data_IF_186754044786
#
_entry.id   IF_186754044786
#
_cell.length_a   1.000
_cell.length_b   1.000
_cell.length_c   1.000
_cell.angle_alpha   90.00
_cell.angle_beta   90.00
_cell.angle_gamma   90.00
#
_symmetry.space_group_name_H-M   'P 1'
#
loop_
_entity.id
_entity.type
_entity.pdbx_description
1 polymer ?
#
# COMPACT_ATOMS: atom_id res chain seq x y z
N UNK A 1 4.37 -8.41 33.41
CA UNK A 1 3.89 -7.48 33.03
C UNK A 1 2.10 -7.26 32.75
N UNK A 2 1.27 -6.81 33.75
CA UNK A 2 -0.03 -6.75 33.92
C UNK A 2 -0.91 -6.99 33.01
N UNK A 3 -2.51 -6.76 32.74
CA UNK A 3 -2.97 -6.56 32.05
C UNK A 3 -2.94 -4.92 31.80
N UNK A 4 -3.10 -3.68 32.80
CA UNK A 4 -3.02 -2.48 32.99
C UNK A 4 -2.17 -2.21 32.45
N UNK A 5 -0.47 -2.45 32.56
CA UNK A 5 0.75 -2.08 32.12
C UNK A 5 0.87 -2.40 30.50
N UNK A 6 -0.24 -3.46 30.27
CA UNK A 6 0.08 -3.82 28.68
C UNK A 6 -0.66 -2.69 28.37
N UNK A 7 -1.39 -2.38 28.63
CA UNK A 7 -2.77 -0.98 28.07
C UNK A 7 -1.86 0.12 27.86
N UNK A 8 -1.59 0.48 29.04
CA UNK A 8 -0.69 1.49 29.42
C UNK A 8 0.61 1.69 28.22
N UNK A 9 1.14 0.44 28.27
CA UNK A 9 2.14 0.33 26.98
C UNK A 9 2.09 0.79 25.50
N UNK A 10 0.40 0.12 25.31
CA UNK A 10 0.03 0.48 24.14
C UNK A 10 -0.48 1.56 23.98
N UNK A 11 -1.60 2.04 24.71
CA UNK A 11 -1.60 3.61 24.90
C UNK A 11 -0.17 4.47 24.52
N UNK A 12 0.66 4.38 25.25
CA UNK A 12 1.75 4.96 24.95
C UNK A 12 2.29 4.83 23.55
N UNK A 13 2.44 3.27 22.66
CA UNK A 13 2.86 3.36 21.25
C UNK A 13 2.18 4.11 20.52
N UNK A 14 0.37 4.19 21.14
CA UNK A 14 -0.16 5.12 19.81
C UNK A 14 -0.41 6.15 20.06
N UNK A 15 -0.72 6.94 21.10
CA UNK A 15 -0.41 8.43 21.61
C UNK A 15 0.70 9.21 21.64
N UNK A 16 1.68 8.42 21.96
CA UNK A 16 2.98 8.94 22.71
C UNK A 16 3.90 8.63 21.65
N UNK A 17 4.54 7.91 21.52
CA UNK A 17 5.97 7.59 20.60
C UNK A 17 5.88 7.96 19.37
N UNK A 18 5.07 6.15 18.98
CA UNK A 18 4.89 6.34 17.52
C UNK A 18 4.73 7.67 16.20
N UNK A 19 3.69 7.88 17.17
CA UNK A 19 3.28 9.58 15.92
C UNK A 19 4.65 10.44 15.70
N UNK A 20 5.48 11.14 16.90
CA UNK A 20 5.93 11.98 17.15
C UNK A 20 7.14 11.42 16.57
N UNK A 21 7.86 10.30 16.44
CA UNK A 21 8.71 9.49 15.75
C UNK A 21 8.56 9.01 14.32
N UNK A 22 7.65 8.79 14.22
CA UNK A 22 7.37 8.17 12.46
C UNK A 22 7.35 10.46 11.78
N UNK A 23 6.82 11.25 12.49
CA UNK A 23 6.64 12.23 12.01
C UNK A 23 7.86 13.24 11.66
N UNK A 24 8.81 12.60 12.93
CA UNK A 24 10.29 13.62 12.99
C UNK A 24 10.88 12.86 12.22
N UNK A 25 11.27 11.57 11.88
CA UNK A 25 11.97 10.61 10.80
C UNK A 25 11.79 11.19 8.99
N UNK A 26 10.19 11.51 8.97
CA UNK A 26 9.86 12.36 7.77
C UNK A 26 10.31 13.30 7.49
N UNK A 27 10.37 14.03 8.81
CA UNK A 27 11.17 15.62 8.65
C UNK A 27 12.56 15.46 8.18
N UNK A 28 12.88 14.55 8.70
CA UNK A 28 14.92 14.38 8.77
C UNK A 28 14.93 13.56 7.57
N UNK A 29 14.27 12.94 6.71
CA UNK A 29 14.27 12.64 5.55
C UNK A 29 14.28 13.47 4.02
N UNK A 30 13.53 14.13 4.55
CA UNK A 30 12.77 15.73 3.77
C UNK A 30 14.18 16.85 4.21
N UNK A 31 14.69 16.83 4.85
CA UNK A 31 15.76 18.21 5.57
C UNK A 31 13.93 19.45 5.64
N UNK A 32 13.27 18.81 6.28
CA UNK A 32 12.08 19.91 6.69
C UNK A 32 11.75 20.08 7.81
N UNK A 33 10.77 21.09 8.68
CA UNK A 33 9.98 20.44 9.80
C UNK A 33 8.72 20.29 9.85
N UNK A 34 8.20 20.40 10.69
CA UNK A 34 6.73 19.71 10.81
C UNK A 34 5.59 20.68 10.06
N UNK A 35 5.56 21.86 10.03
CA UNK A 35 5.21 22.57 9.35
C UNK A 35 5.07 22.71 8.01
N UNK A 36 6.03 22.00 7.92
CA UNK A 36 6.36 22.11 5.75
C UNK A 36 6.07 21.05 4.91
N UNK A 37 5.43 19.58 5.86
CA UNK A 37 5.18 18.08 5.42
C UNK A 37 4.61 18.37 4.02
N UNK A 38 3.25 19.56 4.53
CA UNK A 38 2.04 19.48 3.81
C UNK A 38 1.96 19.96 2.08
N UNK A 39 3.43 20.57 2.27
CA UNK A 39 3.85 21.21 0.60
C UNK A 39 5.02 20.27 0.39
N UNK A 40 5.55 19.38 0.68
CA UNK A 40 6.95 18.75 0.82
C UNK A 40 7.39 18.67 -0.59
N UNK A 41 6.04 18.07 -1.51
CA UNK A 41 6.36 17.20 -2.62
C UNK A 41 5.88 18.44 -3.86
N UNK A 42 6.20 19.81 -3.22
CA UNK A 42 5.72 20.99 -4.47
C UNK A 42 7.46 21.00 -5.00
N UNK A 43 8.97 20.76 -3.75
CA UNK A 43 9.95 21.23 -3.64
C UNK A 43 10.76 19.97 -3.65
N UNK A 44 10.85 18.73 -3.20
CA UNK A 44 11.40 17.47 -3.28
C UNK A 44 10.75 16.69 -3.89
N UNK A 45 11.83 15.56 -4.50
CA UNK A 45 11.49 14.46 -5.09
C UNK A 45 10.57 13.54 -4.35
N UNK A 46 8.89 13.11 -4.69
CA UNK A 46 8.25 12.24 -3.61
C UNK A 46 9.24 10.70 -3.80
N UNK A 47 10.65 10.20 -4.14
CA UNK A 47 11.44 8.71 -4.05
C UNK A 47 11.17 9.21 -2.43
N UNK A 48 11.61 10.16 -1.96
CA UNK A 48 12.16 10.07 -0.69
C UNK A 48 10.90 9.53 0.58
N UNK A 49 9.82 9.76 -0.03
CA UNK A 49 8.37 9.15 0.82
C UNK A 49 8.49 7.20 0.52
N UNK A 50 8.78 7.18 -0.43
CA UNK A 50 9.26 5.59 -0.88
C UNK A 50 10.53 5.17 -0.01
N UNK A 51 11.76 5.55 0.23
CA UNK A 51 12.56 5.38 1.12
C UNK A 51 12.54 5.28 2.20
N UNK A 52 11.68 5.86 3.25
CA UNK A 52 10.67 6.05 4.66
C UNK A 52 10.00 4.77 4.28
N UNK A 53 8.67 4.80 3.70
CA UNK A 53 8.17 3.79 3.34
C UNK A 53 8.95 2.28 3.60
N UNK A 54 9.93 2.04 2.54
CA UNK A 54 11.10 0.81 2.48
C UNK A 54 11.44 0.18 4.01
N UNK A 55 12.35 1.71 4.40
CA UNK A 55 12.46 1.68 5.73
C UNK A 55 11.57 1.10 6.90
N UNK A 56 10.30 1.74 7.08
CA UNK A 56 9.72 1.55 7.73
C UNK A 56 8.91 0.12 7.95
N UNK A 57 8.51 -0.32 6.53
CA UNK A 57 8.03 -1.34 6.08
C UNK A 57 8.65 -3.00 6.06
N UNK A 58 9.69 -2.92 5.47
CA UNK A 58 10.22 -4.12 5.31
C UNK A 58 11.50 -4.22 6.25
N UNK A 59 11.83 -3.04 7.46
CA UNK A 59 12.79 -3.21 8.33
C UNK A 59 12.41 -2.76 9.64
N UNK A 60 11.94 -2.14 9.65
CA UNK A 60 11.12 -1.74 11.54
C UNK A 60 9.58 -2.42 12.03
N UNK A 61 9.02 -2.52 10.87
CA UNK A 61 7.81 -3.59 11.42
C UNK A 61 7.65 -5.04 11.50
N UNK A 62 8.60 -5.63 10.88
CA UNK A 62 9.57 -7.00 11.32
C UNK A 62 10.17 -7.05 12.19
N UNK A 63 10.69 -6.29 12.74
CA UNK A 63 11.03 -5.72 14.11
C UNK A 63 10.78 -5.90 15.15
N UNK A 64 9.57 -5.17 15.38
CA UNK A 64 8.39 -4.52 16.01
C UNK A 64 7.99 -5.67 16.21
N UNK A 65 7.00 -6.30 15.09
CA UNK A 65 6.68 -7.58 15.24
C UNK A 65 7.43 -8.91 16.12
N UNK A 66 8.48 -8.85 15.82
CA UNK A 66 9.18 -10.33 16.90
C UNK A 66 9.30 -8.96 17.76
N UNK A 67 9.75 -8.15 18.14
CA UNK A 67 10.14 -7.92 19.53
C UNK A 67 8.46 -8.00 20.42
N UNK A 68 7.39 -7.75 19.69
CA UNK A 68 6.41 -7.50 20.15
C UNK A 68 5.06 -8.93 20.05
N UNK A 69 5.94 -10.00 19.74
CA UNK A 69 5.20 -11.08 19.67
C UNK A 69 4.58 -11.68 20.91
N UNK A 70 5.53 -11.28 21.79
CA UNK A 70 4.62 -12.40 23.29
C UNK A 70 3.48 -11.51 23.63
N UNK A 71 3.35 -9.85 23.30
CA UNK A 71 2.25 -9.01 23.46
C UNK A 71 0.94 -9.40 22.77
N UNK A 72 1.48 -9.60 21.33
CA UNK A 72 -0.06 -10.19 20.63
C UNK A 72 0.03 -10.99 20.56
N UNK A 73 0.92 -12.08 21.41
CA UNK A 73 0.04 -13.36 22.20
C UNK A 73 -0.85 -13.20 23.13
N UNK A 74 -0.94 -12.48 23.52
CA UNK A 74 -1.61 -12.10 25.49
C UNK A 74 -2.86 -11.47 24.85
N UNK A 75 -2.78 -9.87 24.30
CA UNK A 75 -3.95 -9.32 23.75
C UNK A 75 -3.92 -9.89 21.83
N UNK A 76 -5.17 -10.24 22.22
CA UNK A 76 -5.66 -10.77 20.64
C UNK A 76 -5.99 -9.71 19.70
N UNK A 77 -6.34 -8.91 20.39
CA UNK A 77 -6.61 -7.24 19.74
C UNK A 77 -5.47 -6.10 19.00
N UNK A 78 -4.52 -6.62 20.05
CA UNK A 78 -2.90 -5.70 19.89
C UNK A 78 -2.79 -6.17 18.17
N UNK A 79 -2.32 -5.28 17.21
CA UNK A 79 -1.98 -5.54 15.92
C UNK A 79 -0.89 -4.24 15.96
N UNK A 80 0.69 -4.52 15.80
CA UNK A 80 1.63 -3.46 15.64
C UNK A 80 1.71 -2.69 14.43
N UNK A 81 1.36 -4.02 13.37
CA UNK A 81 0.85 -3.78 11.93
C UNK A 81 0.63 -2.82 11.40
N UNK A 82 -0.90 -2.66 11.83
CA UNK A 82 -1.93 -2.07 12.04
C UNK A 82 -1.57 -0.37 12.43
N UNK A 83 -1.21 -0.65 13.99
CA UNK A 83 -0.85 0.62 14.84
C UNK A 83 -0.43 1.10 14.09
N UNK A 84 1.13 0.81 13.70
CA UNK A 84 1.77 1.98 13.33
C UNK A 84 1.66 2.44 11.60
N UNK A 85 0.88 1.62 10.86
CA UNK A 85 0.75 2.07 9.61
C UNK A 85 -0.50 3.24 9.47
N UNK A 86 -1.23 3.25 10.38
CA UNK A 86 -2.49 3.73 10.87
C UNK A 86 -1.73 5.11 11.15
N UNK A 87 -0.83 5.12 11.88
CA UNK A 87 -0.06 6.44 12.39
C UNK A 87 0.37 7.07 11.24
N UNK A 88 1.72 5.93 10.82
CA UNK A 88 2.21 6.67 9.74
C UNK A 88 1.11 7.06 8.30
N UNK A 89 -0.25 6.93 8.06
CA UNK A 89 -0.99 6.91 7.07
C UNK A 89 -1.75 8.51 7.90
N UNK A 90 -2.02 8.70 8.86
CA UNK A 90 -2.46 9.99 9.71
C UNK A 90 -1.34 11.10 10.16
N UNK A 91 -0.29 10.75 10.52
CA UNK A 91 0.93 11.98 10.84
C UNK A 91 1.72 12.03 9.79
N UNK A 92 1.68 11.17 8.48
CA UNK A 92 2.55 11.56 7.96
C UNK A 92 2.07 11.42 6.52
N UNK A 93 1.37 10.54 5.81
CA UNK A 93 0.91 10.91 4.67
C UNK A 93 -0.41 11.77 4.58
N UNK A 94 -0.90 11.72 5.46
CA UNK A 94 -2.22 12.78 4.83
C UNK A 94 -1.53 14.27 5.08
N UNK A 95 0.00 14.42 5.79
CA UNK A 95 0.21 15.77 5.31
C UNK A 95 0.87 15.71 4.22
N UNK A 96 1.63 15.01 3.72
CA UNK A 96 2.68 15.13 2.98
C UNK A 96 1.25 15.40 1.53
N UNK A 97 0.85 14.64 1.36
CA UNK A 97 0.05 14.69 0.50
C UNK A 97 -1.24 15.26 0.41
N UNK A 98 -1.73 16.35 1.08
CA UNK A 98 -2.23 17.19 1.51
C UNK A 98 -3.07 18.08 0.19
N UNK A 99 -1.82 18.74 -0.41
CA UNK A 99 -1.67 19.96 -1.02
C UNK A 99 -1.14 18.93 -2.67
N UNK A 100 -1.29 17.80 -2.89
CA UNK A 100 -0.62 17.00 -4.57
C UNK A 100 -2.31 17.24 -5.11
N UNK A 101 -2.19 17.65 -6.21
CA UNK A 101 -3.42 17.61 -6.92
C UNK A 101 -3.05 17.05 -8.58
N UNK A 102 -1.73 15.81 -8.71
CA UNK A 102 -1.11 15.52 -9.71
C UNK A 102 -1.17 13.78 -9.14
N UNK A 103 -0.95 13.12 -10.32
CA UNK A 103 -0.65 11.77 -10.16
C UNK A 103 0.66 11.65 -9.74
N UNK A 104 0.92 10.77 -9.04
CA UNK A 104 2.50 10.51 -8.79
C UNK A 104 2.63 8.69 -8.71
N UNK A 105 2.72 8.19 -9.87
CA UNK A 105 2.76 6.64 -9.92
C UNK A 105 3.83 5.62 -9.18
N UNK A 106 4.44 6.45 -8.81
CA UNK A 106 5.73 5.56 -7.62
C UNK A 106 5.24 5.11 -6.66
N UNK A 107 4.74 6.03 -6.01
CA UNK A 107 3.85 6.02 -4.37
C UNK A 107 2.16 4.76 -4.60
N UNK A 108 1.61 4.68 -5.77
CA UNK A 108 0.70 3.74 -6.15
C UNK A 108 1.00 2.41 -5.00
N UNK A 109 1.83 1.51 -5.30
CA UNK A 109 2.11 0.50 -4.42
C UNK A 109 2.25 0.46 -2.81
N UNK A 110 2.78 1.70 -2.23
CA UNK A 110 2.72 2.10 -0.91
C UNK A 110 1.45 2.40 -0.62
N UNK A 111 0.48 3.37 -1.46
CA UNK A 111 -0.71 3.50 -1.00
C UNK A 111 -1.81 2.92 -0.73
N UNK A 112 -1.42 1.89 -2.11
CA UNK A 112 -2.57 0.61 -2.13
C UNK A 112 -2.20 0.09 -0.56
N UNK A 113 -0.75 -0.61 -0.21
CA UNK A 113 -0.92 -1.16 1.25
C UNK A 113 -1.41 -0.45 1.92
N UNK A 114 -0.97 1.16 2.06
CA UNK A 114 -1.44 1.30 3.27
C UNK A 114 -3.40 1.63 3.44
N UNK A 115 -4.13 1.72 2.12
CA UNK A 115 -5.64 1.42 2.45
C UNK A 115 -5.92 0.15 3.11
N UNK A 116 -5.49 -0.93 2.29
CA UNK A 116 -5.47 -1.98 2.70
C UNK A 116 -5.22 -2.31 4.19
N UNK A 117 -4.25 -2.51 4.59
CA UNK A 117 -3.52 -2.52 6.43
C UNK A 117 -4.40 -1.77 7.17
N UNK A 118 -4.92 -0.32 7.11
CA UNK A 118 -5.29 0.35 8.01
C UNK A 118 -7.34 0.37 7.92
N UNK A 119 -7.59 0.43 8.79
CA UNK A 119 -9.40 0.88 9.28
C UNK A 119 -9.82 2.24 8.37
N UNK A 120 -10.91 1.85 7.62
CA UNK A 120 -11.56 3.17 6.90
C UNK A 120 -12.51 3.54 7.76
N UNK A 121 -13.08 3.24 9.30
CA UNK A 121 -14.29 3.59 9.33
C UNK A 121 -13.91 5.23 9.94
N UNK A 122 -12.72 5.47 10.24
CA UNK A 122 -12.51 7.26 10.93
C UNK A 122 -12.83 7.88 9.84
N UNK A 123 -13.26 9.33 9.83
CA UNK A 123 -13.10 10.19 8.98
C UNK A 123 -11.78 10.65 7.90
N UNK A 124 -10.73 10.70 8.94
CA UNK A 124 -9.54 10.55 8.91
C UNK A 124 -9.07 9.50 7.72
N UNK A 125 -9.45 8.38 8.36
CA UNK A 125 -8.92 7.20 7.02
C UNK A 125 -10.01 7.53 5.59
N UNK A 126 -11.15 8.07 5.62
CA UNK A 126 -12.07 8.53 4.21
C UNK A 126 -11.34 9.63 3.38
N UNK A 127 -10.93 10.69 4.42
CA UNK A 127 -10.35 11.81 3.70
C UNK A 127 -8.86 11.14 3.13
N UNK A 128 -7.94 10.71 3.75
CA UNK A 128 -7.11 9.65 3.27
C UNK A 128 -7.15 9.24 1.98
N UNK A 129 -8.05 8.31 2.10
CA UNK A 129 -8.47 7.33 0.91
C UNK A 129 -9.11 8.22 -0.19
N UNK A 130 -9.61 9.80 -0.32
CA UNK A 130 -9.43 10.39 -1.56
C UNK A 130 -8.55 10.95 -2.40
N UNK A 131 -7.37 11.15 -0.78
CA UNK A 131 -6.19 11.80 -1.67
C UNK A 131 -5.48 10.71 -1.98
N UNK A 132 -5.63 9.58 -1.90
CA UNK A 132 -4.62 7.93 -2.30
C UNK A 132 -5.39 7.94 -3.78
N UNK A 133 -6.68 8.21 -3.98
CA UNK A 133 -7.14 8.19 -4.98
C UNK A 133 -7.07 8.66 -5.97
N UNK A 134 -6.81 9.90 -5.76
CA UNK A 134 -6.65 11.10 -6.17
C UNK A 134 -5.14 10.61 -7.38
N UNK A 135 -4.21 10.36 -6.24
CA UNK A 135 -2.71 10.56 -6.62
C UNK A 135 -2.51 8.92 -7.13
N UNK A 136 -3.31 8.19 -7.01
CA UNK A 136 -3.12 6.51 -7.92
C UNK A 136 -3.80 7.03 -9.27
N UNK A 137 -4.79 7.73 -9.33
CA UNK A 137 -5.11 8.01 -10.45
C UNK A 137 -6.64 7.50 -10.82
N UNK A 138 -7.21 6.81 -9.79
CA UNK A 138 -8.38 5.57 -9.61
C UNK A 138 -9.63 6.34 -9.92
N UNK A 139 -9.49 7.51 -9.44
CA UNK A 139 -10.96 8.47 -9.46
C UNK A 139 -11.07 9.53 -11.44
N UNK A 140 -10.43 9.29 -11.93
CA UNK A 140 -10.25 9.84 -13.39
C UNK A 140 -11.69 8.93 -13.89
N UNK A 141 -13.05 9.52 -13.62
CA UNK A 141 -13.31 9.34 -14.85
C UNK A 141 -12.88 9.96 -16.03
N UNK A 142 -12.93 8.81 -16.87
CA UNK A 142 -12.16 8.62 -18.32
C UNK A 142 -12.82 10.26 -18.92
N UNK A 143 -12.47 11.25 -19.51
CA UNK A 143 -13.50 12.12 -20.27
C UNK A 143 -13.80 11.71 -21.54
N UNK A 144 -15.11 11.40 -21.10
CA UNK A 144 -15.57 10.94 -22.50
C UNK A 144 -15.47 11.99 -23.50
N UNK A 145 -14.13 11.62 -24.75
CA UNK A 145 -13.77 12.45 -25.13
C UNK A 145 -12.65 12.06 -26.22
N UNK A 146 -12.61 11.16 -26.39
CA UNK A 146 -11.38 10.32 -27.11
C UNK A 146 -12.04 9.47 -27.91
N UNK A 147 -12.29 9.54 -29.16
CA UNK A 147 -12.97 7.90 -29.84
C UNK A 147 -11.53 7.38 -30.18
N UNK A 148 -11.40 6.72 -29.54
CA UNK A 148 -9.80 5.20 -29.04
C UNK A 148 -10.63 5.16 -30.35
N UNK A 149 -9.94 5.06 -32.05
CA UNK A 149 -10.79 4.47 -32.99
C UNK A 149 -9.86 2.89 -32.86
N UNK A 150 -10.78 2.24 -32.44
CA UNK A 150 -10.65 0.57 -32.64
C UNK A 150 -9.96 0.29 -33.89
N UNK A 151 -8.99 0.50 -33.49
CA UNK A 151 -7.95 -0.59 -34.88
C UNK A 151 -7.71 -1.98 -33.93
N UNK A 152 -9.20 -2.51 -35.04
CA UNK A 152 -9.36 -4.02 -34.78
C UNK A 152 -8.01 -4.74 -35.33
N UNK A 153 -7.27 -5.31 -34.49
CA UNK A 153 -6.26 -6.24 -34.85
C UNK A 153 -7.08 -7.62 -35.87
N UNK A 154 -6.17 -7.45 -37.32
CA UNK A 154 -6.61 -8.34 -37.80
C UNK A 154 -6.37 -10.12 -37.49
N UNK A 155 -7.06 -10.60 -36.50
CA UNK A 155 -6.95 -11.58 -36.79
C UNK A 155 -7.33 -12.59 -38.10
N UNK A 156 -6.40 -13.62 -38.17
CA UNK A 156 -6.49 -14.48 -39.81
C UNK A 156 -7.86 -15.23 -40.14
N UNK A 157 -8.13 -15.09 -41.22
CA UNK A 157 -9.42 -16.16 -41.22
C UNK A 157 -9.40 -17.58 -41.08
N UNK A 158 -10.30 -17.95 -39.70
CA UNK A 158 -10.49 -19.43 -39.75
C UNK A 158 -10.59 -20.49 -40.87
N UNK A 159 -10.00 -21.37 -40.80
CA UNK A 159 -9.84 -22.50 -41.45
C UNK A 159 -11.08 -23.10 -40.79
N UNK A 160 -11.51 -24.34 -41.45
CA UNK A 160 -12.45 -25.35 -40.93
C UNK A 160 -12.48 -26.16 -40.73
N UNK A 161 -13.24 -26.90 -39.25
CA UNK A 161 -12.66 -27.43 -38.51
C UNK A 161 -12.41 -29.49 -39.16
N UNK A 162 -11.36 -29.48 -38.84
CA UNK A 162 -11.95 -31.06 -39.26
C UNK A 162 -12.00 -32.05 -38.15
N UNK A 163 -13.02 -32.75 -38.43
CA UNK A 163 -13.70 -33.80 -37.44
C UNK A 163 -12.51 -35.03 -36.95
N UNK A 164 -12.06 -34.78 -35.73
CA UNK A 164 -11.83 -35.79 -35.41
C UNK A 164 -12.58 -37.34 -35.09
N UNK A 165 -12.52 -38.26 -35.70
CA UNK A 165 -13.11 -39.48 -35.41
C UNK A 165 -12.05 -40.12 -34.27
N UNK A 166 -12.90 -40.55 -33.34
CA UNK A 166 -12.04 -41.06 -32.24
C UNK A 166 -11.98 -42.90 -32.78
N UNK A 167 -10.90 -43.21 -33.58
CA UNK A 167 -10.79 -44.58 -33.98
C UNK A 167 -9.56 -45.28 -33.18
N UNK A 168 -10.26 -46.53 -32.22
CA UNK A 168 -9.49 -46.94 -31.69
C UNK A 168 -8.32 -47.93 -31.80
N UNK A 169 -7.13 -47.47 -31.10
CA UNK A 169 -5.85 -48.21 -32.00
C UNK A 169 -5.02 -48.34 -30.29
N UNK A 170 -5.24 -49.45 -29.53
CA UNK A 170 -4.09 -49.99 -28.77
C UNK A 170 -2.70 -49.74 -29.21
N UNK A 171 -1.97 -49.19 -29.36
CA UNK A 171 -0.30 -49.65 -29.35
C UNK A 171 0.64 -48.98 -28.23
N UNK A 172 0.85 -50.37 -27.27
CA UNK A 172 1.54 -49.91 -25.95
C UNK A 172 3.25 -49.08 -26.90
N UNK A 173 3.69 -48.40 -26.02
CA UNK A 173 4.91 -48.29 -25.91
C UNK A 173 6.05 -48.53 -24.98
N UNK A 174 6.68 -49.98 -25.59
CA UNK A 174 8.06 -50.63 -25.27
C UNK A 174 9.28 -49.40 -25.05
N UNK A 175 9.92 -49.24 -23.87
CA UNK A 175 11.11 -48.51 -23.88
C UNK A 175 12.39 -49.58 -23.89
N UNK A 176 13.14 -49.58 -24.74
CA UNK A 176 14.57 -49.95 -24.57
C UNK A 176 16.03 -49.33 -24.16
N UNK A 177 16.63 -49.74 -23.00
CA UNK A 177 17.49 -48.81 -22.83
C UNK A 177 19.02 -48.72 -23.76
#
# INVERSE_FOLDING_TARGET
>A
MSFDEQELFIEFLETGVAPSTLENNACKQFVCNTSDLCCILDSKDPQNLVVIWEQLYQHTLPVLQSILYPLQRTRRDFNIRRIIITIFRDKVLSKVLRDVQHRIPILEPMLFTVLLETDGTTQQAKDFAVLANLIMGTNEKQPAGSESARIRSRTLPCKPAKKVTWGDTRKSATFSI
#
